data_IF_177405058973
#
_entry.id   IF_177405058973
#
_cell.length_a   1.000
_cell.length_b   1.000
_cell.length_c   1.000
_cell.angle_alpha   90.00
_cell.angle_beta   90.00
_cell.angle_gamma   90.00
#
_symmetry.space_group_name_H-M   'P 1'
#
loop_
_entity.id
_entity.type
_entity.pdbx_description
1 polymer ?
#
# COMPACT_ATOMS: atom_id res chain seq x y z
N UNK A 1 -7.51 -5.23 9.20
CA UNK A 1 -7.82 -4.41 8.20
C UNK A 1 -8.60 -4.12 7.61
N UNK A 2 -8.93 -3.37 6.25
CA UNK A 2 -10.01 -3.23 5.45
C UNK A 2 -10.41 -4.64 4.66
N UNK A 3 -11.48 -4.54 3.85
CA UNK A 3 -11.93 -5.74 2.97
C UNK A 3 -11.34 -5.44 1.63
N UNK A 4 -11.16 -6.67 0.96
CA UNK A 4 -10.66 -6.28 -0.65
C UNK A 4 -11.35 -5.09 -1.37
N UNK A 5 -12.97 -5.39 -1.14
CA UNK A 5 -13.49 -4.14 -1.84
C UNK A 5 -12.98 -2.79 -1.20
N UNK A 6 -13.06 -2.24 -0.79
CA UNK A 6 -12.54 -1.22 0.68
C UNK A 6 -11.21 -0.80 -0.21
N UNK A 7 -10.31 -2.13 -0.26
CA UNK A 7 -9.07 -1.80 -1.06
C UNK A 7 -9.48 -1.26 -2.73
N UNK A 8 -10.10 -1.24 -3.03
CA UNK A 8 -10.26 -1.32 -4.78
C UNK A 8 -11.23 0.11 -4.47
N UNK A 9 -11.46 0.15 -3.45
CA UNK A 9 -12.87 1.64 -3.55
C UNK A 9 -11.66 3.00 -3.03
N UNK A 10 -10.64 2.72 -1.98
CA UNK A 10 -9.69 3.21 -2.21
C UNK A 10 -8.61 3.60 -3.19
N UNK A 11 -8.19 2.57 -4.03
CA UNK A 11 -7.25 2.74 -5.03
C UNK A 11 -8.22 3.80 -6.08
N UNK A 12 -9.58 3.75 -6.19
CA UNK A 12 -9.82 4.52 -6.98
C UNK A 12 -10.30 5.57 -6.92
N UNK A 13 -10.58 5.46 -5.75
CA UNK A 13 -10.49 7.32 -5.37
C UNK A 13 -9.19 7.95 -5.33
N UNK A 14 -8.42 6.93 -4.74
CA UNK A 14 -6.55 7.86 -4.85
C UNK A 14 -6.56 8.07 -6.59
N UNK A 15 -6.63 7.11 -7.13
CA UNK A 15 -6.30 7.81 -8.68
C UNK A 15 -6.88 8.65 -9.06
N UNK A 16 -8.34 8.98 -9.40
CA UNK A 16 -9.01 10.26 -9.31
C UNK A 16 -8.28 11.29 -8.84
N UNK A 17 -7.44 11.40 -7.70
CA UNK A 17 -7.13 12.81 -7.66
C UNK A 17 -5.75 12.51 -7.54
N UNK A 18 -4.71 11.78 -7.82
CA UNK A 18 -3.58 11.89 -8.50
C UNK A 18 -3.60 11.65 -10.05
N UNK A 19 -4.23 11.46 -11.06
CA UNK A 19 -3.90 11.44 -12.58
C UNK A 19 -4.23 12.62 -13.01
N UNK A 20 -4.93 13.83 -12.73
CA UNK A 20 -4.83 15.07 -12.98
C UNK A 20 -3.89 15.92 -12.20
N UNK A 21 -3.18 15.45 -11.54
CA UNK A 21 -2.11 16.08 -11.31
C UNK A 21 -0.70 15.68 -11.99
N UNK A 22 -0.50 14.58 -12.84
CA UNK A 22 0.61 13.82 -13.41
C UNK A 22 0.36 14.27 -15.05
N UNK A 23 1.13 14.48 -15.40
CA UNK A 23 1.67 14.63 -16.89
C UNK A 23 1.40 12.69 -17.24
N UNK A 24 1.01 12.46 -18.50
CA UNK A 24 0.73 11.14 -18.60
C UNK A 24 1.83 10.69 -19.10
N UNK A 25 2.15 9.10 -18.44
CA UNK A 25 3.26 8.69 -18.34
C UNK A 25 3.79 8.34 -20.04
N UNK A 26 5.06 8.67 -20.36
CA UNK A 26 5.09 8.01 -21.50
C UNK A 26 5.01 6.33 -21.98
N UNK A 27 4.85 5.85 -21.48
CA UNK A 27 4.41 4.46 -21.46
C UNK A 27 3.45 3.81 -19.86
N UNK A 28 2.00 3.59 -20.48
CA UNK A 28 0.67 3.21 -19.68
C UNK A 28 1.51 1.53 -19.79
N UNK A 29 1.73 0.29 -18.71
CA UNK A 29 1.98 -1.04 -18.68
C UNK A 29 -0.10 -1.32 -18.56
N UNK A 30 -0.52 -1.89 -19.58
CA UNK A 30 -1.81 -2.91 -19.10
C UNK A 30 -1.34 -3.47 -18.24
N UNK A 31 -2.82 -3.87 -17.01
CA UNK A 31 -3.18 -5.05 -16.02
C UNK A 31 -4.35 -5.35 -16.26
N UNK A 32 -4.64 -6.63 -15.56
CA UNK A 32 -5.62 -7.42 -15.75
C UNK A 32 -6.43 -7.79 -14.21
N UNK A 33 -7.12 -7.77 -13.85
CA UNK A 33 -7.48 -8.42 -12.79
C UNK A 33 -8.50 -9.46 -12.78
N UNK A 34 -8.85 -10.14 -11.30
CA UNK A 34 -9.91 -11.25 -11.51
C UNK A 34 -10.55 -11.29 -9.66
N UNK A 35 -11.58 -11.28 -9.51
CA UNK A 35 -11.58 -11.84 -8.30
C UNK A 35 -11.47 -12.91 -7.95
N UNK A 36 -11.10 -13.19 -6.69
CA UNK A 36 -11.01 -14.48 -6.06
C UNK A 36 -11.35 -14.50 -4.55
N UNK A 37 -11.86 -15.53 -3.91
CA UNK A 37 -11.85 -15.89 -2.33
C UNK A 37 -10.52 -16.28 -2.13
N UNK A 38 -10.19 -16.27 -0.72
CA UNK A 38 -9.31 -16.71 0.14
C UNK A 38 -9.45 -16.97 1.18
N UNK A 39 -9.10 -17.73 1.68
CA UNK A 39 -9.21 -18.27 3.34
C UNK A 39 -8.25 -17.84 4.04
N UNK A 40 -8.54 -16.85 4.94
CA UNK A 40 -7.06 -16.23 5.72
C UNK A 40 -7.25 -16.12 7.38
N UNK A 41 -6.32 -16.30 7.93
CA UNK A 41 -6.57 -15.93 9.37
C UNK A 41 -5.75 -14.27 9.53
N UNK A 42 -7.27 -14.02 10.53
CA UNK A 42 -7.21 -12.58 10.55
C UNK A 42 -5.94 -11.68 11.66
N UNK A 43 -5.41 -11.18 11.16
CA UNK A 43 -4.32 -10.37 12.39
C UNK A 43 -5.22 -10.60 14.05
N UNK A 44 -5.77 -10.14 14.04
CA UNK A 44 -7.02 -10.11 15.85
C UNK A 44 -6.78 -11.59 16.28
N UNK A 45 -6.23 -12.79 15.34
CA UNK A 45 -6.03 -14.22 16.19
C UNK A 45 -5.22 -14.69 16.43
N UNK A 46 -3.93 -12.91 16.70
CA UNK A 46 -2.89 -13.95 16.99
C UNK A 46 -2.74 -12.83 18.15
N UNK A 47 -4.05 -12.30 18.70
CA UNK A 47 -4.16 -11.17 19.73
C UNK A 47 -4.56 -12.18 20.65
N UNK A 48 -5.73 -12.85 20.37
CA UNK A 48 -6.54 -14.06 21.24
C UNK A 48 -5.48 -14.36 22.23
N UNK A 49 -6.13 -14.45 23.86
CA UNK A 49 -5.47 -15.15 25.28
C UNK A 49 -4.83 -16.85 24.82
N UNK A 50 -3.88 -17.35 24.94
CA UNK A 50 -3.64 -19.14 24.23
C UNK A 50 -4.29 -19.90 24.71
N UNK A 51 -5.85 -19.53 25.78
CA UNK A 51 -6.24 -20.61 26.18
C UNK A 51 -7.82 -20.18 25.28
N UNK A 52 -8.25 -19.80 24.74
CA UNK A 52 -9.00 -19.06 23.80
C UNK A 52 -9.43 -20.04 22.67
N UNK A 53 -10.60 -20.11 22.47
CA UNK A 53 -10.96 -21.15 20.85
C UNK A 53 -10.87 -20.29 20.00
N UNK A 54 -9.50 -20.56 19.47
CA UNK A 54 -9.00 -19.93 18.16
C UNK A 54 -10.42 -19.92 16.61
N UNK A 55 -11.47 -18.94 16.04
CA UNK A 55 -12.03 -18.98 15.61
C UNK A 55 -11.24 -20.11 14.17
N UNK A 56 -11.80 -20.10 13.11
CA UNK A 56 -11.53 -21.09 11.87
C UNK A 56 -11.15 -19.78 10.87
N UNK A 57 -10.42 -19.91 9.85
CA UNK A 57 -10.19 -19.32 9.08
C UNK A 57 -11.47 -18.38 8.14
N UNK A 58 -11.20 -16.86 8.01
CA UNK A 58 -12.32 -15.97 7.25
C UNK A 58 -12.41 -16.34 5.82
N UNK A 59 -13.18 -16.23 5.17
CA UNK A 59 -12.92 -16.18 3.62
C UNK A 59 -13.64 -14.40 3.45
N UNK A 60 -11.73 -14.10 2.70
CA UNK A 60 -12.33 -13.06 2.15
C UNK A 60 -12.26 -12.80 0.53
N UNK A 61 -12.77 -12.05 -0.41
CA UNK A 61 -12.91 -11.80 -1.68
C UNK A 61 -11.94 -11.16 -1.59
N UNK A 62 -10.66 -10.74 -2.84
CA UNK A 62 -9.75 -10.09 -2.98
C UNK A 62 -9.97 -9.65 -4.46
N UNK A 63 -9.56 -8.63 -5.33
CA UNK A 63 -9.14 -8.44 -6.58
C UNK A 63 -7.63 -8.56 -6.93
N UNK A 64 -7.34 -10.05 -7.47
CA UNK A 64 -5.84 -9.82 -7.95
C UNK A 64 -6.13 -8.80 -8.81
N UNK A 65 -4.59 -8.47 -8.92
CA UNK A 65 -4.41 -7.69 -10.36
C UNK A 65 -2.89 -8.04 -11.12
N UNK A 66 -2.26 -8.25 -12.06
CA UNK A 66 -1.06 -8.56 -13.05
C UNK A 66 -0.78 -8.08 -13.66
N UNK A 67 0.10 -8.16 -14.04
CA UNK A 67 0.46 -7.36 -15.54
C UNK A 67 -0.07 -8.02 -16.68
N UNK A 68 -0.87 -7.59 -17.64
CA UNK A 68 -1.48 -7.95 -19.16
C UNK A 68 -0.40 -9.32 -19.71
N UNK A 69 0.45 -8.62 -20.23
CA UNK A 69 1.39 -8.96 -20.97
C UNK A 69 2.32 -10.38 -20.82
N UNK A 70 2.29 -10.58 -19.19
CA UNK A 70 3.68 -10.93 -18.74
C UNK A 70 2.60 -12.34 -17.82
N UNK A 71 1.74 -11.55 -17.35
CA UNK A 71 1.68 -12.42 -15.90
C UNK A 71 1.78 -12.25 -14.42
N UNK A 72 2.74 -11.20 -14.69
CA UNK A 72 3.66 -10.94 -13.35
C UNK A 72 2.96 -10.61 -11.95
N UNK A 73 3.12 -10.59 -11.02
CA UNK A 73 2.70 -9.52 -9.93
C UNK A 73 3.26 -8.71 -10.20
N UNK A 74 2.79 -7.62 -9.64
CA UNK A 74 2.70 -5.71 -9.72
C UNK A 74 3.81 -5.87 -8.69
N UNK A 75 4.89 -5.45 -9.54
CA UNK A 75 6.29 -5.06 -8.46
C UNK A 75 6.42 -3.16 -8.25
N UNK A 76 6.24 -2.63 -7.01
CA UNK A 76 6.56 -1.36 -7.04
C UNK A 76 8.06 -0.92 -7.54
N UNK A 77 7.95 0.80 -8.08
CA UNK A 77 8.96 1.06 -9.17
C UNK A 77 9.90 1.85 -8.41
N UNK A 78 10.50 1.94 -7.62
CA UNK A 78 11.64 2.99 -6.68
C UNK A 78 11.52 4.42 -7.98
N UNK A 79 11.44 4.40 -9.27
CA UNK A 79 11.84 5.67 -9.99
C UNK A 79 10.21 5.80 -10.37
N UNK A 80 8.68 5.78 -9.84
CA UNK A 80 7.71 6.21 -9.82
C UNK A 80 7.67 7.38 -9.74
N UNK A 81 6.59 8.26 -10.60
CA UNK A 81 6.75 9.63 -9.85
C UNK A 81 5.43 9.57 -8.56
N UNK A 82 4.77 8.61 -8.34
CA UNK A 82 3.83 8.12 -6.83
C UNK A 82 4.44 7.61 -5.84
N UNK A 83 4.20 7.82 -4.63
CA UNK A 83 5.29 7.07 -3.80
C UNK A 83 3.25 6.96 -2.70
N UNK A 84 3.55 5.61 -2.57
CA UNK A 84 2.74 5.39 -1.81
C UNK A 84 3.35 5.10 -0.06
N UNK A 85 3.22 6.04 0.48
CA UNK A 85 3.94 5.82 2.09
C UNK A 85 2.80 5.15 3.25
N UNK A 86 2.94 4.48 4.01
CA UNK A 86 2.17 4.12 4.76
C UNK A 86 2.08 3.12 5.58
N UNK A 87 1.37 2.45 6.48
CA UNK A 87 0.97 1.37 7.19
C UNK A 87 1.38 0.48 6.85
N UNK A 88 0.50 -0.80 7.62
CA UNK A 88 0.38 -1.85 7.81
C UNK A 88 -1.08 -2.43 6.53
N UNK A 89 -2.18 -1.20 6.31
CA UNK A 89 -2.98 -0.64 4.94
C UNK A 89 -2.26 -0.53 3.58
N UNK A 90 -1.12 -0.36 3.59
CA UNK A 90 -0.50 -0.24 2.42
C UNK A 90 0.42 -1.86 1.76
N UNK A 91 0.49 -2.25 2.74
CA UNK A 91 0.94 -4.00 2.91
C UNK A 91 0.02 -5.58 2.47
N UNK A 92 -0.94 -4.87 3.59
CA UNK A 92 -2.43 -6.26 3.37
C UNK A 92 -2.02 -6.50 1.92
N UNK A 93 -2.60 -7.62 1.48
CA UNK A 93 -2.70 -8.32 0.42
C UNK A 93 -2.01 -8.25 -0.63
N UNK A 94 -0.90 -7.32 -0.45
CA UNK A 94 0.61 -7.51 -1.09
C UNK A 94 1.31 -8.44 -0.21
N UNK A 95 1.53 -8.03 0.49
CA UNK A 95 2.97 -8.72 1.53
C UNK A 95 2.57 -10.20 2.34
N UNK A 96 0.60 -9.57 3.01
CA UNK A 96 0.59 -10.54 3.83
C UNK A 96 -1.27 -10.61 3.67
N UNK A 97 -1.53 -11.60 4.30
CA UNK A 97 -2.75 -12.01 4.37
C UNK A 97 -3.38 -12.07 2.76
N UNK A 98 -3.14 -12.10 2.10
CA UNK A 98 -3.61 -12.35 0.48
C UNK A 98 -1.76 -12.03 -0.33
N UNK A 99 -2.27 -12.35 -1.38
CA UNK A 99 -1.20 -11.79 -3.16
C UNK A 99 -1.74 -10.84 -3.81
N UNK A 100 -0.91 -10.17 -4.33
CA UNK A 100 -1.60 -9.28 -5.65
C UNK A 100 -2.87 -8.61 -5.78
N UNK A 101 -3.07 -8.33 -4.57
CA UNK A 101 -4.63 -7.76 -4.11
C UNK A 101 -4.13 -6.43 -3.41
N UNK A 102 -3.59 -5.74 -2.77
CA UNK A 102 -2.84 -5.05 -2.31
C UNK A 102 -3.49 -3.38 -2.63
N UNK A 103 -2.58 -2.26 -1.65
CA UNK A 103 -3.54 -1.13 -2.52
C UNK A 103 -2.34 -0.50 -3.27
N UNK A 104 -1.17 -0.66 -3.62
CA UNK A 104 -0.25 -0.48 -4.67
C UNK A 104 -0.58 -1.86 -6.24
N UNK A 105 -1.47 -2.96 -5.85
CA UNK A 105 -1.54 -3.72 -6.45
C UNK A 105 -2.98 -2.70 -7.72
N UNK A 106 -3.53 -2.73 -6.84
CA UNK A 106 -4.79 -1.73 -7.41
C UNK A 106 -4.61 -0.28 -7.85
N UNK A 107 -3.55 0.39 -7.07
CA UNK A 107 -3.12 1.51 -7.96
C UNK A 107 -2.83 1.50 -9.52
N UNK A 108 -1.62 0.21 -9.01
CA UNK A 108 -1.11 0.28 -10.67
C UNK A 108 -2.30 -0.11 -12.00
N UNK A 109 -3.26 -1.08 -11.73
CA UNK A 109 -4.04 -1.57 -12.58
C UNK A 109 -4.95 0.43 -13.18
N UNK A 110 -5.43 0.84 -11.71
CA UNK A 110 -5.94 2.49 -12.26
C UNK A 110 -5.46 3.28 -12.74
N UNK A 111 -3.56 3.25 -12.48
CA UNK A 111 -2.71 4.61 -13.05
C UNK A 111 -2.28 4.22 -14.64
N UNK A 112 -2.00 2.90 -15.00
CA UNK A 112 -1.76 1.96 -16.10
C UNK A 112 0.02 2.08 -15.55
N UNK A 113 0.76 2.16 -14.12
CA UNK A 113 1.95 2.32 -13.56
C UNK A 113 1.97 1.83 -12.22
N UNK A 114 2.89 0.85 -11.92
CA UNK A 114 3.26 0.46 -10.21
C UNK A 114 3.51 2.08 -9.58
N UNK A 115 3.14 2.52 -8.72
CA UNK A 115 3.47 3.33 -7.56
C UNK A 115 4.47 2.77 -6.98
N UNK A 116 5.86 3.81 -6.30
CA UNK A 116 6.83 2.99 -5.12
C UNK A 116 5.76 2.75 -4.15
N UNK A 117 6.47 1.97 -2.75
CA UNK A 117 5.93 1.90 -2.10
C UNK A 117 7.61 1.87 -0.88
N UNK A 118 6.55 2.62 0.24
CA UNK A 118 7.30 2.45 1.58
C UNK A 118 6.23 2.21 2.52
N UNK A 119 5.77 1.22 3.03
CA UNK A 119 5.29 0.48 4.15
C UNK A 119 6.16 0.19 5.64
N UNK A 120 5.21 0.27 6.42
CA UNK A 120 5.70 -0.04 7.97
C UNK A 120 4.73 -0.84 8.31
N UNK A 121 4.87 -1.87 9.25
CA UNK A 121 3.92 -2.95 10.09
C UNK A 121 3.71 -1.79 11.39
N UNK A 122 2.28 -1.69 11.97
CA UNK A 122 2.49 -0.85 12.86
C UNK A 122 1.78 0.54 12.48
N UNK A 123 2.70 1.27 12.95
CA UNK A 123 2.34 2.73 12.76
C UNK A 123 2.20 3.46 11.64
N UNK A 124 1.46 4.75 10.87
CA UNK A 124 1.74 5.01 9.95
C UNK A 124 2.32 6.72 10.13
N UNK A 125 2.50 6.94 10.72
CA UNK A 125 2.00 8.46 11.01
C UNK A 125 4.41 8.23 11.62
N UNK A 126 5.14 8.43 12.59
CA UNK A 126 5.94 8.41 12.50
C UNK A 126 7.41 7.19 11.72
N UNK A 127 7.15 6.15 12.45
CA UNK A 127 7.72 4.79 11.64
C UNK A 127 8.29 5.11 10.36
N UNK A 128 6.95 5.01 9.31
CA UNK A 128 7.17 5.60 7.89
C UNK A 128 8.15 6.52 7.61
N UNK A 129 7.61 7.56 8.35
CA UNK A 129 8.19 9.03 7.60
C UNK A 129 10.00 8.59 7.86
N UNK A 130 10.01 8.16 9.03
CA UNK A 130 11.78 7.68 9.48
C UNK A 130 12.15 6.60 8.23
N UNK A 131 11.43 5.95 7.57
CA UNK A 131 11.64 5.05 6.51
C UNK A 131 11.98 5.50 5.54
N UNK A 132 11.40 6.54 5.11
CA UNK A 132 11.08 7.45 3.85
C UNK A 132 12.64 8.55 4.12
N UNK A 133 12.91 8.97 4.99
CA UNK A 133 14.21 9.81 5.57
C UNK A 133 15.50 8.35 5.23
N UNK A 134 15.43 7.52 5.72
CA UNK A 134 15.87 6.48 5.62
C UNK A 134 16.64 6.15 3.75
N UNK A 135 15.62 6.14 3.29
CA UNK A 135 15.85 6.33 1.64
C UNK A 135 16.63 7.20 1.15
N UNK A 136 16.64 8.48 1.41
CA UNK A 136 16.70 9.82 1.11
C UNK A 136 18.48 9.58 1.74
N UNK A 137 18.86 8.48 2.86
CA UNK A 137 20.14 8.85 3.26
C UNK A 137 21.00 7.88 2.63
N UNK A 138 19.93 6.70 1.87
CA UNK A 138 21.26 5.79 1.10
C UNK A 138 20.97 6.38 -0.46
N UNK A 139 20.40 7.05 -0.88
CA UNK A 139 19.87 7.71 -2.33
C UNK A 139 19.01 9.36 -1.96
N UNK A 140 20.53 10.13 -2.20
CA UNK A 140 20.14 11.45 -2.10
C UNK A 140 19.46 12.08 -3.26
N UNK A 141 18.97 11.46 -4.46
CA UNK A 141 18.42 11.02 -5.54
C UNK A 141 16.79 10.81 -5.33
N UNK A 142 16.50 10.17 -4.41
CA UNK A 142 15.33 9.73 -4.10
C UNK A 142 13.99 9.94 -4.37
N UNK A 143 14.10 11.07 -3.88
CA UNK A 143 12.79 12.28 -3.98
C UNK A 143 12.42 12.91 -5.93
N UNK A 144 13.67 12.86 -6.31
CA UNK A 144 14.12 13.92 -7.68
C UNK A 144 13.01 13.30 -8.58
N UNK A 145 12.62 12.30 -8.32
CA UNK A 145 11.95 11.93 -9.53
C UNK A 145 9.72 11.80 -8.93
N UNK A 146 10.00 11.70 -7.64
CA UNK A 146 8.64 11.78 -6.89
C UNK A 146 7.74 13.00 -7.25
N UNK A 147 6.67 13.25 -7.62
CA UNK A 147 6.06 14.28 -7.62
C UNK A 147 4.34 14.24 -6.87
N UNK A 148 4.11 13.16 -6.54
CA UNK A 148 3.62 12.91 -5.42
C UNK A 148 3.57 11.77 -4.77
N UNK A 149 2.89 12.12 -3.15
CA UNK A 149 3.39 11.23 -1.77
C UNK A 149 1.44 11.10 -1.74
N UNK A 150 1.01 9.71 -1.61
CA UNK A 150 -0.29 9.18 -1.19
C UNK A 150 -0.02 8.53 0.20
N UNK A 151 -0.23 9.46 1.22
CA UNK A 151 0.33 8.88 2.53
C UNK A 151 -1.43 8.31 3.11
N UNK A 152 -1.17 6.75 3.35
CA UNK A 152 -2.19 6.03 3.94
C UNK A 152 -1.95 5.62 5.39
N UNK A 153 -2.80 5.86 6.16
CA UNK A 153 -3.14 5.16 7.97
C UNK A 153 -4.59 5.40 8.31
N UNK A 154 -4.21 4.47 8.80
CA UNK A 154 -5.64 4.63 9.84
C UNK A 154 -6.40 5.94 10.38
N UNK A 155 -7.78 6.47 10.52
CA UNK A 155 -7.92 7.65 11.17
C UNK A 155 -7.29 7.17 12.39
N UNK A 156 -7.50 6.23 13.47
CA UNK A 156 -6.70 6.59 14.80
C UNK A 156 -5.43 6.90 14.74
N UNK A 157 -4.86 6.74 13.86
CA UNK A 157 -2.90 7.65 13.84
C UNK A 157 -3.04 8.90 13.76
N UNK A 158 -4.08 9.66 13.01
CA UNK A 158 -4.57 10.84 13.45
C UNK A 158 -4.80 11.22 14.61
N UNK A 159 -5.91 10.67 15.52
CA UNK A 159 -6.75 11.20 16.73
C UNK A 159 -5.78 10.33 18.12
N UNK A 160 -5.18 9.29 18.08
CA UNK A 160 -4.98 8.32 18.92
C UNK A 160 -3.73 8.02 18.96
N UNK A 161 -2.63 8.27 18.08
CA UNK A 161 -1.01 7.79 17.73
C UNK A 161 -0.26 7.91 19.18
N UNK A 162 0.07 6.76 19.74
CA UNK A 162 0.43 6.69 21.24
C UNK A 162 2.17 7.08 20.46
N UNK A 163 2.90 6.56 19.71
CA UNK A 163 3.82 7.32 19.17
C UNK A 163 4.15 8.59 18.41
N UNK A 164 2.93 9.46 18.80
CA UNK A 164 2.99 10.68 18.52
C UNK A 164 3.45 11.01 16.47
N UNK A 165 3.26 12.20 16.84
CA UNK A 165 3.67 13.10 15.32
C UNK A 165 4.87 14.05 15.61
N UNK A 166 6.15 13.19 15.47
CA UNK A 166 7.79 14.08 15.49
C UNK A 166 8.05 14.12 14.23
N UNK A 167 8.82 15.32 14.50
CA UNK A 167 9.22 16.05 12.96
C UNK A 167 10.24 15.36 12.48
N UNK A 168 10.38 15.01 11.64
CA UNK A 168 11.32 13.65 10.67
C UNK A 168 11.54 14.78 9.68
N UNK A 169 12.86 15.08 8.99
CA UNK A 169 13.31 15.35 8.00
C UNK A 169 12.86 14.64 6.64
N UNK A 170 12.77 15.24 5.71
CA UNK A 170 12.49 14.74 4.32
C UNK A 170 13.59 14.43 3.90
N UNK A 171 14.90 14.95 3.77
CA UNK A 171 16.02 15.04 3.15
C UNK A 171 17.39 15.61 3.83
N UNK A 172 18.45 14.76 3.40
CA UNK A 172 19.82 15.51 4.16
C UNK A 172 19.71 17.02 3.58
#
# INVERSE_FOLDING_TARGET
>A
HWSGLGCVLAAQAIAENVRGKLTAPSSRKEYVSEWKESPIDGDLVSLLPSDSAKPGPEKISVRRVSEKESGAAVQPDQNSPVLLLGDSHTLVFHDFLAERAGLVDQLAQELGFAPDLIGTRGSGATPVRISLYRHTLKNAGYLANKKIVVWCFAAREFTEASEGWARVPVAK
#
